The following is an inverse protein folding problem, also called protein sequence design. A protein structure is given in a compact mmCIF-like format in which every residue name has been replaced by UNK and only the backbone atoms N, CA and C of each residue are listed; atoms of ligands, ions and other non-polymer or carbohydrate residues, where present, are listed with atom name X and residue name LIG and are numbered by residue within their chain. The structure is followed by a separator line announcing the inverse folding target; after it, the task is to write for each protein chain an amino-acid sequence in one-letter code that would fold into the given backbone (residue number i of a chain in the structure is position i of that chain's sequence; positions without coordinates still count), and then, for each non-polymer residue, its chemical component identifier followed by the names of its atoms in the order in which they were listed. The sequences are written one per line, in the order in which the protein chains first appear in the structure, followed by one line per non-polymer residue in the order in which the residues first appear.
data_IF_268382451356
#
_entry.id   IF_268382451356
#
_cell.length_a   1.000
_cell.length_b   1.000
_cell.length_c   1.000
_cell.angle_alpha   90.00
_cell.angle_beta   90.00
_cell.angle_gamma   90.00
#
_symmetry.space_group_name_H-M   'P 1'
#
loop_
_entity.id
_entity.type
_entity.pdbx_description
1 polymer ?
#
# COMPACT_ATOMS: atom_id res chain seq x y z
N UNK A 1 53.41 6.75 -52.70
CA UNK A 1 53.23 7.88 -52.17
C UNK A 1 52.83 8.42 -51.16
N UNK A 2 53.08 9.26 -49.82
CA UNK A 2 53.61 10.55 -49.29
C UNK A 2 52.56 11.84 -50.38
N UNK A 3 52.27 12.36 -49.48
CA UNK A 3 52.71 13.28 -48.48
C UNK A 3 51.66 13.79 -47.04
N UNK A 4 51.93 14.12 -46.19
CA UNK A 4 52.43 15.22 -45.03
C UNK A 4 52.07 16.05 -45.51
N UNK A 5 51.97 17.51 -45.04
CA UNK A 5 51.89 18.02 -43.83
C UNK A 5 51.01 19.02 -42.82
N UNK A 6 50.63 19.43 -41.96
CA UNK A 6 51.22 20.40 -40.42
C UNK A 6 50.23 20.47 -39.72
N UNK A 7 50.47 20.60 -38.34
CA UNK A 7 49.76 20.94 -37.47
C UNK A 7 49.67 22.23 -37.10
N UNK A 8 48.64 22.96 -35.92
CA UNK A 8 49.32 23.88 -34.68
C UNK A 8 48.10 23.49 -33.94
N UNK A 9 48.45 23.60 -32.68
CA UNK A 9 48.28 23.66 -31.37
C UNK A 9 47.97 25.38 -30.80
N UNK A 10 47.31 25.96 -30.15
CA UNK A 10 47.31 26.90 -29.14
C UNK A 10 46.95 27.12 -28.05
N UNK A 11 47.07 27.49 -26.54
CA UNK A 11 46.11 27.75 -25.42
C UNK A 11 45.49 28.63 -25.13
N UNK A 12 44.69 29.59 -24.26
CA UNK A 12 43.88 30.18 -23.69
C UNK A 12 43.37 30.16 -22.68
N UNK A 13 43.25 30.70 -21.19
CA UNK A 13 42.95 30.55 -20.58
C UNK A 13 41.47 31.22 -19.71
N UNK A 14 40.88 31.27 -18.61
CA UNK A 14 40.48 31.81 -17.66
C UNK A 14 39.20 33.19 -18.21
N UNK A 15 37.32 33.00 -17.28
CA UNK A 15 37.17 33.62 -16.46
C UNK A 15 36.26 32.97 -15.91
N UNK A 16 36.39 33.50 -14.58
CA UNK A 16 35.07 33.49 -13.31
C UNK A 16 34.34 34.83 -13.19
N UNK A 17 33.23 34.21 -12.95
CA UNK A 17 31.98 35.40 -12.48
C UNK A 17 31.18 35.03 -11.38
N UNK A 18 31.23 34.93 -9.91
CA UNK A 18 29.97 35.21 -8.90
C UNK A 18 29.39 36.19 -8.99
N UNK A 19 28.00 35.94 -8.61
CA UNK A 19 26.97 36.79 -8.45
C UNK A 19 26.13 36.19 -7.40
N UNK A 20 26.26 36.99 -5.91
CA UNK A 20 25.85 36.34 -5.00
C UNK A 20 24.75 37.73 -5.13
N UNK A 21 23.55 37.26 -4.41
CA UNK A 21 22.46 38.35 -3.86
C UNK A 21 21.64 38.06 -2.59
N UNK A 22 21.81 38.58 -1.75
CA UNK A 22 21.26 38.98 -0.32
C UNK A 22 19.80 39.81 -0.01
N UNK A 23 19.28 39.02 0.65
CA UNK A 23 17.59 39.35 1.15
C UNK A 23 17.88 40.21 2.31
N UNK A 24 17.52 41.10 2.48
CA UNK A 24 17.14 41.93 4.37
C UNK A 24 16.15 41.35 4.62
N UNK A 25 15.91 41.29 5.99
CA UNK A 25 14.44 41.47 6.75
C UNK A 25 13.88 43.02 7.28
N UNK A 26 13.25 42.67 7.34
CA UNK A 26 12.57 44.06 7.82
C UNK A 26 11.30 43.43 8.92
N UNK A 27 11.23 43.67 10.14
CA UNK A 27 9.78 43.39 10.81
C UNK A 27 9.82 44.61 10.99
N UNK A 28 8.15 44.68 11.03
CA UNK A 28 7.65 45.66 12.04
C UNK A 28 6.10 45.18 12.87
N UNK A 29 5.85 45.84 13.91
CA UNK A 29 5.22 45.49 15.28
C UNK A 29 3.86 46.54 14.43
N UNK A 30 2.23 46.01 14.71
CA UNK A 30 1.61 46.73 15.37
C UNK A 30 1.00 46.36 16.70
N UNK A 31 0.06 47.74 17.30
CA UNK A 31 -0.45 47.01 18.39
C UNK A 31 -1.55 47.91 19.08
N UNK A 32 -2.53 47.57 18.87
CA UNK A 32 -3.47 48.40 19.57
C UNK A 32 -4.56 47.64 20.99
N UNK A 33 -4.95 48.56 21.78
CA UNK A 33 -5.76 47.87 22.81
C UNK A 33 -6.81 48.99 23.11
N UNK A 34 -7.93 48.97 24.00
CA UNK A 34 -7.59 47.76 24.96
C UNK A 34 -9.08 46.90 24.50
N UNK A 35 -10.01 46.31 25.39
CA UNK A 35 -10.62 47.23 26.71
C UNK A 35 -11.30 45.50 27.46
N UNK A 36 -11.16 45.65 28.78
CA UNK A 36 -12.14 44.30 29.84
C UNK A 36 -12.73 45.77 30.51
N UNK A 37 -13.68 45.44 31.09
CA UNK A 37 -14.52 45.31 32.35
C UNK A 37 -14.24 45.29 33.46
N UNK A 38 -13.48 45.15 35.07
CA UNK A 38 -13.90 44.15 35.50
C UNK A 38 -15.37 44.37 36.33
N UNK A 39 -15.48 43.25 37.29
CA UNK A 39 -16.79 43.51 38.10
C UNK A 39 -16.42 42.84 39.72
N UNK A 40 -16.85 43.23 40.84
CA UNK A 40 -16.13 43.22 41.89
C UNK A 40 -17.67 42.75 42.63
N UNK A 41 -17.05 42.19 44.08
CA UNK A 41 -17.87 41.95 45.10
C UNK A 41 -18.96 41.32 44.92
N UNK A 42 -19.90 40.25 45.57
CA UNK A 42 -19.77 40.10 47.36
C UNK A 42 -18.87 38.51 47.56
N UNK A 43 -19.04 38.47 48.86
CA UNK A 43 -18.42 37.17 49.89
C UNK A 43 -19.30 37.52 51.30
N UNK A 44 -20.15 36.28 51.33
CA UNK A 44 -20.20 35.59 53.13
C UNK A 44 -21.60 34.95 52.70
N UNK A 45 -21.87 34.04 53.61
CA UNK A 45 -20.92 33.34 54.52
C UNK A 45 -20.61 32.15 54.46
N UNK A 46 -19.76 31.38 55.55
CA UNK A 46 -19.67 29.76 55.58
C UNK A 46 -20.09 29.51 57.04
N UNK A 47 -20.94 27.70 56.84
CA UNK A 47 -21.58 27.49 57.48
C UNK A 47 -20.85 26.11 57.65
N UNK A 48 -20.51 26.07 58.88
CA UNK A 48 -19.73 24.79 59.65
C UNK A 48 -21.12 23.58 59.92
N UNK A 49 -20.45 22.52 59.47
CA UNK A 49 -21.10 21.34 60.27
C UNK A 49 -20.11 20.06 60.54
N UNK A 50 -20.40 19.72 61.91
CA UNK A 50 -19.47 18.94 62.12
C UNK A 50 -20.17 17.63 62.52
N UNK A 51 -19.74 16.66 61.78
CA UNK A 51 -20.29 15.14 61.55
C UNK A 51 -19.27 14.14 61.80
N UNK A 52 -18.92 13.26 62.80
CA UNK A 52 -17.88 12.49 63.25
C UNK A 52 -17.94 11.45 62.35
N UNK A 53 -16.26 11.21 62.04
CA UNK A 53 -15.65 10.11 61.18
C UNK A 53 -16.02 8.60 62.59
N UNK A 54 -16.49 7.62 61.56
CA UNK A 54 -16.46 6.43 61.71
C UNK A 54 -15.00 5.71 60.70
N UNK A 55 -14.29 5.49 60.84
CA UNK A 55 -13.80 4.99 59.90
C UNK A 55 -14.48 2.91 60.00
N UNK A 56 -14.49 2.66 58.63
CA UNK A 56 -14.71 1.47 58.75
C UNK A 56 -13.93 0.95 57.19
N UNK A 57 -12.84 -0.44 57.80
CA UNK A 57 -11.77 -0.36 56.96
C UNK A 57 -12.91 -1.84 56.37
N UNK A 58 -13.31 -1.43 54.81
CA UNK A 58 -13.19 -2.00 53.71
C UNK A 58 -11.84 -2.54 53.00
N UNK A 59 -11.58 -4.11 53.25
CA UNK A 59 -10.65 -4.24 52.31
C UNK A 59 -10.65 -5.38 51.10
N UNK A 60 -11.13 -4.10 50.21
CA UNK A 60 -11.13 -4.24 48.65
C UNK A 60 -10.45 -5.14 47.63
N UNK A 61 -10.83 -6.67 47.78
CA UNK A 61 -9.71 -7.21 46.77
C UNK A 61 -10.23 -7.08 45.38
N UNK A 62 -8.88 -6.79 45.19
CA UNK A 62 -8.87 -5.84 43.30
C UNK A 62 -8.27 -7.27 42.92
N UNK A 63 -9.68 -8.42 43.05
CA UNK A 63 -9.32 -9.17 41.86
C UNK A 63 -8.72 -9.03 40.32
N UNK A 64 -7.41 -8.69 40.26
CA UNK A 64 -7.05 -8.29 38.65
C UNK A 64 -7.45 -9.23 37.69
N UNK A 65 -8.23 -9.17 37.27
CA UNK A 65 -8.87 -9.96 36.03
C UNK A 65 -8.12 -9.54 34.82
N UNK A 66 -6.88 -10.33 34.94
CA UNK A 66 -6.24 -10.19 33.65
C UNK A 66 -6.67 -10.42 32.37
N UNK A 67 -7.45 -9.80 31.38
CA UNK A 67 -8.31 -9.72 30.33
C UNK A 67 -7.02 -10.34 29.55
N UNK A 68 -6.34 -11.48 28.90
CA UNK A 68 -6.16 -11.92 27.92
C UNK A 68 -6.61 -11.37 26.89
N UNK A 69 -6.13 -10.35 26.58
CA UNK A 69 -7.21 -10.07 25.14
C UNK A 69 -6.56 -11.05 24.06
N UNK A 70 -6.91 -12.17 24.07
CA UNK A 70 -7.28 -12.87 22.42
C UNK A 70 -7.49 -12.00 21.80
N UNK A 71 -6.87 -12.23 20.16
CA UNK A 71 -7.07 -11.44 19.01
C UNK A 71 -8.44 -12.47 19.19
N UNK A 72 -9.60 -11.84 18.83
CA UNK A 72 -10.95 -12.13 18.50
C UNK A 72 -10.40 -13.22 16.95
N UNK A 73 -11.03 -13.98 16.96
CA UNK A 73 -10.01 -14.63 15.66
C UNK A 73 -10.78 -14.13 14.42
N UNK A 74 -9.99 -12.76 14.15
CA UNK A 74 -10.54 -12.46 12.62
C UNK A 74 -10.58 -13.50 11.39
N UNK A 75 -12.00 -14.03 10.98
CA UNK A 75 -12.02 -14.70 9.81
C UNK A 75 -11.47 -13.55 8.43
N UNK A 76 -10.45 -14.66 7.94
CA UNK A 76 -9.48 -14.74 7.20
C UNK A 76 -10.55 -14.69 5.73
N UNK A 77 -11.87 -14.53 5.72
CA UNK A 77 -12.45 -14.58 4.59
C UNK A 77 -13.59 -13.09 4.58
N UNK A 78 -13.22 -12.10 5.32
CA UNK A 78 -13.01 -10.60 4.99
C UNK A 78 -11.55 -10.47 4.73
N UNK A 79 -11.53 -9.47 3.79
CA UNK A 79 -10.01 -9.14 3.78
C UNK A 79 -9.67 -8.15 3.99
N UNK A 80 -10.42 -7.30 4.73
CA UNK A 80 -9.98 -5.77 5.58
C UNK A 80 -10.72 -5.50 6.53
N UNK A 81 -10.46 -4.83 7.44
CA UNK A 81 -10.80 -4.23 8.93
C UNK A 81 -10.92 -2.72 9.27
N UNK A 82 -11.79 -2.59 9.83
CA UNK A 82 -12.23 -0.80 9.71
C UNK A 82 -11.02 0.13 11.02
N UNK A 83 -11.25 1.40 10.35
CA UNK A 83 -10.05 1.85 11.11
C UNK A 83 -10.47 1.80 12.60
N UNK A 84 -11.72 1.85 13.30
CA UNK A 84 -11.93 1.74 14.62
C UNK A 84 -11.52 0.26 15.24
N UNK A 85 -11.84 -1.16 14.23
CA UNK A 85 -10.97 -1.79 14.71
C UNK A 85 -9.21 -2.24 15.11
N UNK A 86 -8.75 -1.36 14.06
CA UNK A 86 -7.41 -1.11 14.27
C UNK A 86 -6.83 0.03 15.07
N UNK A 87 -7.61 0.67 15.31
CA UNK A 87 -7.19 1.95 16.36
C UNK A 87 -7.96 0.96 17.96
N UNK A 88 -8.92 -0.06 17.85
CA UNK A 88 -8.63 -0.55 18.98
C UNK A 88 -7.74 -2.31 19.84
N UNK A 89 -7.05 -2.35 18.66
CA UNK A 89 -5.94 -3.08 18.48
C UNK A 89 -4.35 -3.07 17.88
N UNK A 90 -4.21 -2.00 17.95
CA UNK A 90 -3.29 -1.10 17.63
C UNK A 90 -1.90 -1.42 18.91
N UNK A 91 -2.24 -1.94 20.01
CA UNK A 91 -1.21 -2.25 20.89
C UNK A 91 -1.14 -3.18 20.86
N UNK A 92 -1.49 -4.66 20.51
CA UNK A 92 -1.39 -6.03 20.66
C UNK A 92 0.41 -5.95 19.78
N UNK A 93 1.10 -7.02 20.53
CA UNK A 93 2.19 -6.93 20.12
C UNK A 93 2.64 -8.15 18.62
N UNK A 94 1.24 -8.86 18.99
CA UNK A 94 1.92 -9.63 17.57
C UNK A 94 1.11 -9.45 16.15
N UNK A 95 0.75 -7.62 16.48
CA UNK A 95 -0.28 -7.24 15.25
C UNK A 95 1.06 -6.25 14.82
N UNK A 96 1.26 -6.42 13.35
CA UNK A 96 1.85 -5.67 12.45
C UNK A 96 1.20 -4.53 11.84
N UNK A 97 1.85 -3.46 11.30
CA UNK A 97 1.06 -2.16 10.57
C UNK A 97 1.81 -1.91 9.67
N UNK A 98 0.95 -1.79 8.47
CA UNK A 98 2.36 -1.43 7.09
C UNK A 98 1.61 -0.50 6.41
N UNK A 99 2.57 0.70 6.32
CA UNK A 99 2.21 1.89 5.31
C UNK A 99 2.70 1.14 3.55
N UNK A 100 2.25 0.79 2.83
CA UNK A 100 2.28 0.13 1.62
C UNK A 100 2.25 1.49 0.50
N UNK A 101 2.33 3.02 0.88
CA UNK A 101 2.19 3.56 0.03
C UNK A 101 2.50 3.36 -1.07
N UNK A 102 2.38 3.34 -2.54
CA UNK A 102 3.07 3.39 -3.70
C UNK A 102 2.39 4.46 -4.45
N UNK A 103 2.90 5.26 -5.52
CA UNK A 103 1.97 6.55 -6.56
C UNK A 103 2.67 6.09 -7.85
N UNK A 104 1.82 6.64 -8.75
CA UNK A 104 2.18 6.28 -10.30
C UNK A 104 3.36 7.38 -10.71
N UNK A 105 4.22 7.11 -11.50
CA UNK A 105 5.28 8.19 -11.55
C UNK A 105 5.00 9.91 -12.14
N UNK A 106 3.45 10.19 -12.24
CA UNK A 106 3.22 10.94 -13.08
C UNK A 106 2.71 11.83 -11.74
N UNK A 107 1.72 10.85 -10.64
CA UNK A 107 1.25 11.53 -9.19
C UNK A 107 2.40 12.55 -8.60
N UNK A 108 3.82 12.64 -8.80
CA UNK A 108 5.12 13.16 -8.23
C UNK A 108 4.92 13.34 -7.08
N UNK A 109 4.27 12.55 -6.12
CA UNK A 109 4.35 11.60 -4.54
C UNK A 109 5.11 10.96 -4.26
N UNK A 110 5.79 10.90 -3.23
CA UNK A 110 7.16 10.49 -2.53
C UNK A 110 6.59 9.65 -1.55
N UNK A 111 6.71 8.57 -1.40
CA UNK A 111 5.73 7.37 -0.19
C UNK A 111 6.15 7.47 0.99
N UNK A 112 7.89 6.65 1.06
CA UNK A 112 8.68 7.16 1.82
C UNK A 112 8.63 8.48 2.77
N UNK A 113 8.91 9.53 2.46
CA UNK A 113 8.59 10.76 2.55
C UNK A 113 7.06 11.07 3.11
N UNK A 114 6.18 11.08 2.61
CA UNK A 114 4.59 11.00 3.05
C UNK A 114 4.76 10.33 4.47
N UNK A 115 4.94 9.05 4.62
CA UNK A 115 5.04 8.04 5.50
C UNK A 115 6.12 8.70 6.84
N UNK A 116 7.47 9.06 6.37
CA UNK A 116 7.97 9.67 7.44
C UNK A 116 7.40 11.62 8.22
N UNK A 117 6.64 11.96 7.05
CA UNK A 117 5.86 13.01 7.56
C UNK A 117 4.76 12.63 8.97
N UNK A 118 3.86 11.82 8.60
CA UNK A 118 2.74 11.06 8.93
C UNK A 118 2.04 10.18 8.54
N UNK A 119 2.34 9.03 10.11
CA UNK A 119 2.04 7.68 9.64
C UNK A 119 1.41 7.05 10.27
N UNK A 120 0.20 5.88 10.25
CA UNK A 120 -0.30 5.11 11.94
C UNK A 120 0.73 4.69 12.86
N UNK A 121 0.70 4.72 13.95
CA UNK A 121 1.41 4.63 15.24
C UNK A 121 1.77 3.11 15.17
N UNK A 122 3.35 3.30 15.37
CA UNK A 122 3.89 1.83 15.22
C UNK A 122 3.98 1.50 14.13
N UNK A 123 3.52 1.87 13.12
CA UNK A 123 3.45 1.07 11.34
C UNK A 123 4.98 1.09 10.89
N UNK A 124 5.30 0.28 10.43
CA UNK A 124 6.29 -0.07 9.17
C UNK A 124 6.11 0.30 7.68
N UNK A 125 7.30 1.04 7.14
CA UNK A 125 7.26 0.94 5.93
C UNK A 125 7.40 -0.17 4.47
N UNK A 126 6.45 -0.64 4.12
CA UNK A 126 6.44 -1.27 3.41
C UNK A 126 6.97 -1.10 1.97
N UNK A 127 7.85 -0.74 1.25
CA UNK A 127 8.86 -0.75 0.18
C UNK A 127 8.48 -1.62 -0.93
N UNK A 128 7.03 -0.90 -2.01
CA UNK A 128 7.01 -2.25 -2.95
C UNK A 128 7.06 -1.86 -4.13
N UNK A 129 7.91 -0.73 -4.55
CA UNK A 129 9.13 -1.24 -5.65
C UNK A 129 10.31 -2.12 -4.98
N UNK A 130 10.89 -1.75 -3.99
CA UNK A 130 12.25 -2.26 -3.02
C UNK A 130 11.67 -3.80 -3.04
N UNK A 131 10.88 -4.61 -2.51
CA UNK A 131 9.88 -5.79 -2.24
C UNK A 131 9.79 -6.10 -3.40
N UNK A 132 9.98 -6.06 -4.98
CA UNK A 132 10.20 -7.26 -5.83
C UNK A 132 11.12 -7.28 -6.67
N UNK A 133 10.83 -8.02 -7.93
CA UNK A 133 12.18 -9.00 -7.81
C UNK A 133 12.79 -8.02 -9.35
N UNK A 134 14.15 -7.89 -8.81
CA UNK A 134 15.08 -6.61 -9.43
C UNK A 134 15.83 -7.73 -10.37
N UNK A 135 15.20 -9.08 -10.54
CA UNK A 135 16.20 -9.45 -11.45
C UNK A 135 15.40 -9.04 -13.17
N UNK A 136 14.10 -8.59 -13.21
CA UNK A 136 13.29 -8.73 -14.80
C UNK A 136 13.44 -6.95 -14.64
N UNK A 137 13.05 -6.54 -15.67
CA UNK A 137 12.62 -5.11 -15.87
C UNK A 137 11.25 -5.00 -16.19
N UNK A 138 10.72 -6.38 -16.07
CA UNK A 138 8.90 -5.78 -15.27
C UNK A 138 8.72 -5.43 -14.37
N UNK A 139 8.02 -4.46 -13.53
CA UNK A 139 7.67 -3.20 -12.75
C UNK A 139 6.52 -4.52 -11.63
N UNK A 140 7.10 -4.31 -10.24
CA UNK A 140 6.70 -5.08 -9.21
C UNK A 140 6.38 -6.27 -9.24
N UNK A 141 6.98 -6.88 -9.93
CA UNK A 141 6.94 -8.72 -9.59
C UNK A 141 7.32 -8.75 -8.61
N UNK A 142 6.60 -10.30 -8.72
CA UNK A 142 6.67 -11.13 -7.31
C UNK A 142 8.14 -11.49 -7.11
N UNK A 143 9.02 -11.17 -6.05
CA UNK A 143 10.24 -11.45 -5.51
C UNK A 143 9.90 -12.61 -5.49
N UNK A 144 11.33 -13.87 -4.95
CA UNK A 144 11.18 -15.50 -4.67
C UNK A 144 10.77 -15.54 -3.63
N UNK A 145 9.96 -16.66 -2.93
CA UNK A 145 10.01 -17.27 -2.21
C UNK A 145 11.49 -16.62 -0.74
N UNK A 146 12.43 -17.00 -0.97
CA UNK A 146 13.63 -16.60 -0.28
C UNK A 146 13.59 -15.50 0.41
N UNK A 147 13.66 -14.17 -1.25
CA UNK A 147 13.54 -13.13 -0.73
C UNK A 147 12.91 -12.30 -0.36
N UNK A 148 11.19 -12.62 -0.28
CA UNK A 148 10.41 -12.37 0.60
C UNK A 148 10.84 -12.33 1.65
N UNK A 149 10.87 -13.67 2.12
CA UNK A 149 11.00 -14.67 3.61
C UNK A 149 12.40 -13.77 4.32
N UNK A 150 13.26 -13.23 3.61
CA UNK A 150 14.32 -12.52 4.09
C UNK A 150 13.64 -11.30 4.32
N UNK A 151 13.28 -9.91 3.30
CA UNK A 151 12.61 -8.98 3.42
C UNK A 151 11.16 -8.49 4.94
N UNK A 152 10.52 -9.62 4.80
CA UNK A 152 9.60 -9.80 5.64
C UNK A 152 9.84 -10.00 7.36
N UNK A 153 11.07 -10.84 6.97
CA UNK A 153 11.83 -11.04 8.18
C UNK A 153 12.89 -9.68 8.77
N UNK A 154 13.70 -8.74 7.94
CA UNK A 154 14.00 -7.47 8.22
C UNK A 154 12.90 -6.55 8.69
N UNK A 155 11.68 -6.62 8.12
CA UNK A 155 10.74 -5.82 8.90
C UNK A 155 10.84 -5.99 10.13
N UNK A 156 10.76 -7.48 10.84
CA UNK A 156 10.79 -7.56 12.09
C UNK A 156 9.44 -8.77 12.29
N UNK A 157 8.80 -9.51 11.10
CA UNK A 157 7.27 -9.90 11.28
C UNK A 157 7.54 -11.59 10.84
N UNK A 158 6.79 -12.07 11.80
CA UNK A 158 6.55 -13.81 12.11
C UNK A 158 5.67 -14.44 11.60
N UNK A 159 5.67 -15.62 11.39
CA UNK A 159 4.67 -16.33 10.87
C UNK A 159 3.31 -16.32 11.95
N UNK A 160 3.80 -15.86 13.05
CA UNK A 160 2.37 -15.77 14.29
C UNK A 160 1.78 -14.48 13.92
N UNK A 161 2.21 -13.38 13.54
CA UNK A 161 1.47 -12.33 13.82
C UNK A 161 0.52 -12.23 12.99
N UNK A 162 -0.47 -11.46 13.00
CA UNK A 162 -1.55 -10.77 12.00
C UNK A 162 -0.83 -9.35 11.50
N UNK A 163 -1.12 -8.82 10.00
CA UNK A 163 -0.91 -7.93 9.35
C UNK A 163 -1.80 -7.00 8.97
N UNK A 164 -1.66 -5.51 8.99
CA UNK A 164 -2.84 -4.71 8.35
C UNK A 164 -2.19 -3.77 7.69
N UNK A 165 -2.28 -3.89 6.48
CA UNK A 165 -1.72 -3.14 5.56
C UNK A 165 -2.88 -2.02 5.11
N UNK A 166 -2.17 -0.63 4.47
CA UNK A 166 -2.74 0.76 4.68
C UNK A 166 -1.93 1.34 3.10
N UNK A 167 -2.66 2.24 2.61
CA UNK A 167 -1.69 3.56 1.38
C UNK A 167 -2.32 4.78 1.94
N UNK A 168 -1.76 5.35 1.40
CA UNK A 168 -2.23 7.05 1.44
C UNK A 168 -2.87 7.48 0.19
N UNK A 169 -3.76 6.64 -0.25
CA UNK A 169 -4.74 6.64 -1.21
C UNK A 169 -6.36 6.22 -0.85
N UNK A 170 -6.04 5.00 -0.19
CA UNK A 170 -7.27 4.53 1.12
C UNK A 170 -7.46 2.66 0.01
N UNK A 171 -7.26 2.76 -0.68
CA UNK A 171 -7.34 1.10 -1.32
C UNK A 171 -6.66 1.41 -2.58
N UNK A 172 -5.57 1.13 -2.65
CA UNK A 172 -4.48 1.26 -3.76
C UNK A 172 -3.73 0.24 -3.92
N UNK A 173 -2.10 0.23 -3.17
CA UNK A 173 -1.36 -0.60 -3.00
C UNK A 173 -1.27 -1.58 -1.95
N UNK A 174 -1.77 -0.76 -1.17
CA UNK A 174 -1.93 -2.14 0.12
C UNK A 174 -2.68 -3.18 0.11
N UNK A 175 -3.71 -3.13 -1.33
CA UNK A 175 -4.31 -4.49 -1.89
C UNK A 175 -3.24 -5.95 -2.46
N UNK A 176 -1.71 -5.09 -3.07
CA UNK A 176 -0.89 -5.24 -3.82
C UNK A 176 -0.02 -6.52 -2.60
N UNK A 177 -0.05 -5.61 -1.37
CA UNK A 177 1.18 -6.16 -0.22
C UNK A 177 0.11 -7.73 0.08
N UNK A 178 -1.12 -7.16 0.60
CA UNK A 178 -2.34 -8.44 1.07
C UNK A 178 -2.25 -9.56 0.28
N UNK A 179 -1.99 -9.07 -1.15
CA UNK A 179 -2.19 -10.21 -2.05
C UNK A 179 -0.75 -11.08 -1.74
N UNK A 180 0.55 -10.38 -1.87
CA UNK A 180 1.91 -10.84 -1.72
C UNK A 180 1.64 -12.26 -0.70
N UNK A 181 1.47 -11.60 0.73
CA UNK A 181 1.27 -12.24 2.17
C UNK A 181 0.67 -13.51 1.96
N UNK A 182 -0.55 -13.52 1.30
CA UNK A 182 -1.49 -15.04 0.81
C UNK A 182 -0.77 -15.79 -0.41
N UNK A 183 0.06 -15.21 -1.17
CA UNK A 183 0.65 -15.55 -2.22
C UNK A 183 2.04 -16.38 -1.73
N UNK A 184 2.42 -16.02 -0.93
CA UNK A 184 3.53 -16.48 0.80
C UNK A 184 2.99 -17.27 1.79
N UNK A 185 1.43 -17.43 1.45
CA UNK A 185 1.21 -18.72 2.85
C UNK A 185 0.72 -18.12 3.61
N UNK A 186 0.92 -16.51 3.55
CA UNK A 186 -0.07 -16.05 5.43
C UNK A 186 -1.08 -15.55 5.16
N UNK A 187 -2.08 -16.00 5.37
CA UNK A 187 -3.66 -15.33 5.11
C UNK A 187 -3.76 -14.31 6.42
N UNK A 188 -3.38 -14.14 7.73
CA UNK A 188 -3.21 -13.42 8.63
C UNK A 188 -2.95 -12.27 8.14
N UNK A 189 -3.70 -11.85 6.69
CA UNK A 189 -3.30 -10.47 6.66
C UNK A 189 -4.95 -9.41 6.12
N UNK A 190 -4.80 -7.63 6.50
CA UNK A 190 -6.00 -7.72 6.12
C UNK A 190 -5.49 -6.11 5.83
N UNK A 191 -6.15 -5.75 4.72
CA UNK A 191 -6.07 -4.04 4.36
C UNK A 191 -7.33 -3.28 5.15
N UNK A 192 -6.65 -2.19 5.36
CA UNK A 192 -7.39 -1.30 6.42
C UNK A 192 -8.24 -0.30 5.08
N UNK A 193 -9.71 -0.28 6.01
CA UNK A 193 -11.07 0.00 4.98
C UNK A 193 -11.01 0.98 4.87
N UNK A 194 -10.70 1.36 3.67
CA UNK A 194 -10.61 3.55 3.37
C UNK A 194 -8.83 3.75 3.69
N UNK A 195 -8.20 3.17 4.39
CA UNK A 195 -6.53 3.00 4.69
C UNK A 195 -6.34 5.17 5.39
N UNK A 196 -5.06 5.57 5.14
CA UNK A 196 -5.22 6.82 5.68
C UNK A 196 -6.10 7.89 5.33
N UNK A 197 -6.28 8.08 4.56
CA UNK A 197 -7.48 8.93 4.23
C UNK A 197 -8.27 8.69 5.44
N UNK A 198 -9.16 7.45 5.82
CA UNK A 198 -10.54 6.98 6.44
C UNK A 198 -9.74 7.46 7.94
N UNK A 199 -8.67 6.86 8.53
CA UNK A 199 -8.07 6.77 9.58
C UNK A 199 -7.95 8.19 10.02
N UNK A 200 -7.32 9.62 9.08
CA UNK A 200 -7.60 10.74 9.47
C UNK A 200 -8.44 11.67 9.54
N UNK A 201 -9.88 10.92 9.07
CA UNK A 201 -10.91 11.82 8.85
C UNK A 201 -11.78 10.79 10.05
N UNK A 202 -11.37 9.88 10.70
CA UNK A 202 -12.14 9.40 11.81
C UNK A 202 -11.37 9.69 13.29
N UNK A 203 -10.12 11.10 13.01
CA UNK A 203 -9.69 11.58 13.88
C UNK A 203 -8.83 10.73 14.92
N UNK A 204 -8.24 10.11 14.46
CA UNK A 204 -7.35 8.98 15.26
C UNK A 204 -5.43 9.57 15.11
N UNK A 205 -5.01 9.60 16.15
CA UNK A 205 -3.40 10.22 16.21
C UNK A 205 -2.46 10.10 14.71
N UNK A 206 -1.70 10.20 14.25
CA UNK A 206 -0.58 9.81 13.49
C UNK A 206 0.59 10.20 14.12
N UNK A 207 1.78 9.03 13.51
CA UNK A 207 3.22 9.67 14.21
C UNK A 207 3.71 10.52 13.12
N UNK A 208 4.34 11.54 13.53
CA UNK A 208 5.16 12.23 12.50
C UNK A 208 6.62 12.37 12.79
N UNK A 209 7.46 12.18 11.95
CA UNK A 209 8.95 11.59 12.03
C UNK A 209 9.08 10.29 12.51
N UNK A 210 9.02 9.20 11.78
CA UNK A 210 9.27 7.89 12.00
C UNK A 210 10.41 7.84 12.40
N UNK A 211 10.29 6.23 13.53
CA UNK A 211 11.72 6.17 14.19
C UNK A 211 12.77 5.37 13.42
N UNK A 212 14.17 5.88 13.64
CA UNK A 212 15.37 5.54 12.95
C UNK A 212 15.23 4.19 12.89
N UNK A 213 14.83 3.06 13.63
CA UNK A 213 14.70 1.83 13.62
C UNK A 213 13.62 1.33 12.26
N UNK A 214 12.03 2.33 12.63
CA UNK A 214 11.38 1.88 11.31
C UNK A 214 11.82 1.87 10.30
N UNK A 215 12.85 2.69 9.93
CA UNK A 215 13.45 3.55 8.71
C UNK A 215 14.66 2.34 8.18
N UNK A 216 15.22 2.35 9.16
CA UNK A 216 16.14 0.93 9.45
C UNK A 216 15.57 -0.11 9.26
N UNK A 217 14.54 -0.78 9.26
CA UNK A 217 13.88 -2.05 8.75
C UNK A 217 13.09 -2.09 7.09
N UNK A 218 12.76 -0.53 6.80
CA UNK A 218 12.38 -0.55 5.65
C UNK A 218 13.34 -0.92 4.79
N UNK A 219 14.90 -0.28 5.25
CA UNK A 219 15.54 -0.10 3.91
C UNK A 219 16.22 -1.45 3.78
N UNK A 220 16.50 -2.24 5.37
CA UNK A 220 16.88 -3.84 5.56
C UNK A 220 16.36 -4.64 4.55
N UNK A 221 14.81 -4.52 4.43
CA UNK A 221 14.08 -5.46 3.52
C UNK A 221 14.29 -5.08 2.34
N UNK A 222 14.44 -4.05 1.28
CA UNK A 222 14.89 -4.18 0.51
C UNK A 222 16.11 -4.19 -0.33
N UNK A 223 17.20 -3.63 0.69
CA UNK A 223 18.64 -4.36 1.06
C UNK A 223 18.05 -6.18 1.31
N UNK A 224 17.28 -6.77 1.36
CA UNK A 224 17.60 -8.19 1.63
C UNK A 224 16.99 -8.86 0.28
N UNK A 225 16.08 -8.56 -0.53
CA UNK A 225 16.16 -8.82 -2.02
C UNK A 225 17.18 -8.65 -2.79
N UNK A 226 17.81 -7.70 -2.50
CA UNK A 226 19.23 -7.70 -3.52
C UNK A 226 20.06 -8.65 -3.04
N UNK A 227 20.44 -9.23 -1.83
CA UNK A 227 21.61 -9.78 -0.91
C UNK A 227 20.94 -11.33 -1.45
N UNK A 228 19.52 -11.84 -1.25
CA UNK A 228 19.07 -12.94 -1.92
C UNK A 228 19.31 -12.75 -3.24
N UNK A 229 19.02 -12.34 -4.48
CA UNK A 229 19.63 -12.14 -5.83
C UNK A 229 20.80 -12.71 -5.77
N UNK A 230 21.81 -11.85 -5.15
CA UNK A 230 23.29 -11.72 -5.33
C UNK A 230 23.89 -12.95 -4.72
N UNK A 231 22.85 -14.12 -4.31
CA UNK A 231 23.12 -15.73 -3.30
C UNK A 231 24.20 -15.12 -2.08
N UNK A 232 23.74 -13.78 -1.82
CA UNK A 232 23.97 -14.27 -0.45
C UNK A 232 22.92 -14.66 0.80
N UNK A 233 23.59 -15.33 2.19
CA UNK A 233 22.94 -15.67 2.64
C UNK A 233 22.38 -13.97 3.90
N UNK A 234 20.58 -14.26 4.38
CA UNK A 234 20.42 -13.32 5.23
C UNK A 234 19.85 -13.85 6.18
N UNK A 235 20.13 -13.31 7.43
CA UNK A 235 19.82 -13.94 8.52
C UNK A 235 19.66 -12.76 9.53
N UNK A 236 18.72 -12.90 10.73
CA UNK A 236 17.91 -14.31 10.82
C UNK A 236 16.46 -14.26 9.89
N UNK A 237 15.83 -15.37 10.04
CA UNK A 237 14.98 -15.77 9.04
C UNK A 237 14.37 -16.25 9.86
N UNK A 238 12.82 -15.31 10.07
CA UNK A 238 12.10 -15.20 11.14
C UNK A 238 10.70 -15.18 10.36
N UNK A 239 10.16 -15.30 9.37
CA UNK A 239 9.42 -15.78 8.07
C UNK A 239 9.63 -16.69 7.43
N UNK A 240 8.90 -17.68 7.18
CA UNK A 240 8.58 -18.66 6.09
C UNK A 240 7.53 -18.21 5.30
N UNK A 241 7.75 -18.45 3.78
CA UNK A 241 7.14 -18.20 3.04
C UNK A 241 7.14 -19.80 2.37
N UNK A 242 5.38 -20.02 1.84
CA UNK A 242 5.10 -21.19 1.14
C UNK A 242 4.04 -20.71 -0.13
N UNK A 243 4.62 -20.43 -1.17
CA UNK A 243 4.49 -19.94 -2.77
C UNK A 243 2.94 -20.88 -3.33
N UNK A 244 2.14 -20.39 -3.22
CA UNK A 244 0.49 -20.54 -3.66
C UNK A 244 0.42 -20.26 -5.03
N UNK A 245 0.73 -21.26 -5.94
CA UNK A 245 1.12 -21.10 -7.13
C UNK A 245 0.12 -20.72 -7.77
N UNK A 246 -1.30 -21.27 -7.55
CA UNK A 246 -2.62 -20.91 -7.82
C UNK A 246 -3.47 -19.55 -7.67
N UNK A 247 -2.77 -18.03 -6.92
CA UNK A 247 -2.84 -17.40 -6.97
C UNK A 247 -2.50 -16.27 -7.44
N UNK A 248 -1.44 -16.48 -8.44
CA UNK A 248 -0.37 -16.56 -9.63
C UNK A 248 -0.37 -16.81 -11.00
N UNK A 249 -0.87 -15.62 -11.68
CA UNK A 249 -0.55 -16.60 -13.50
C UNK A 249 0.43 -15.60 -14.28
N UNK A 250 0.72 -16.61 -14.95
CA UNK A 250 1.89 -15.58 -15.94
C UNK A 250 1.75 -15.39 -17.44
N UNK A 251 2.44 -14.93 -18.89
CA UNK A 251 2.09 -14.58 -19.78
C UNK A 251 1.37 -15.77 -20.85
N UNK A 252 2.24 -17.01 -20.38
CA UNK A 252 1.48 -18.42 -21.06
C UNK A 252 0.39 -18.69 -20.65
N UNK A 253 -0.35 -19.01 -19.33
CA UNK A 253 -1.40 -19.24 -18.67
C UNK A 253 -2.20 -18.12 -19.42
N UNK A 254 -2.13 -16.94 -19.60
CA UNK A 254 -3.24 -15.97 -19.79
C UNK A 254 -3.41 -15.81 -21.36
N UNK A 255 -2.47 -16.19 -22.30
CA UNK A 255 -2.05 -16.61 -23.80
C UNK A 255 -3.14 -18.11 -24.30
N UNK A 256 -2.85 -18.95 -23.32
CA UNK A 256 -3.77 -20.21 -23.35
C UNK A 256 -4.91 -19.90 -22.80
N UNK A 257 -5.67 -19.27 -22.41
CA UNK A 257 -6.61 -18.72 -21.93
C UNK A 257 -7.69 -18.56 -22.77
N UNK A 258 -6.83 -17.50 -23.50
CA UNK A 258 -7.92 -16.73 -25.18
C UNK A 258 -8.23 -17.90 -25.87
N UNK A 259 -7.56 -19.09 -26.12
CA UNK A 259 -7.88 -20.18 -26.84
C UNK A 259 -9.09 -20.88 -25.96
N UNK A 260 -8.24 -21.23 -24.74
CA UNK A 260 -9.67 -22.81 -23.86
C UNK A 260 -10.83 -21.52 -23.33
N UNK A 261 -10.97 -20.26 -22.88
CA UNK A 261 -11.77 -19.42 -22.58
C UNK A 261 -12.33 -20.08 -20.89
N UNK A 262 -11.33 -20.52 -20.26
CA UNK A 262 -11.35 -21.32 -19.02
C UNK A 262 -11.77 -20.14 -17.78
N UNK A 263 -11.17 -19.08 -17.81
CA UNK A 263 -11.33 -17.70 -16.93
C UNK A 263 -11.72 -16.47 -17.06
N UNK A 264 -12.36 -15.94 -16.72
CA UNK A 264 -12.70 -14.59 -16.71
C UNK A 264 -11.73 -13.70 -16.85
N UNK A 265 -10.78 -12.75 -17.66
CA UNK A 265 -9.50 -12.40 -17.24
C UNK A 265 -10.55 -10.51 -16.88
N UNK A 266 -10.40 -10.08 -16.09
CA UNK A 266 -10.77 -8.67 -15.69
C UNK A 266 -9.42 -7.96 -15.26
N UNK A 267 -9.53 -6.93 -16.48
CA UNK A 267 -8.65 -5.76 -16.12
C UNK A 267 -8.68 -4.65 -15.10
N UNK A 268 -8.21 -3.81 -14.07
CA UNK A 268 -8.56 -3.15 -12.91
C UNK A 268 -8.10 -1.90 -13.90
N UNK A 269 -7.39 -1.74 -15.29
CA UNK A 269 -6.84 -0.19 -15.53
C UNK A 269 -7.97 0.49 -15.55
N UNK A 270 -7.92 1.90 -16.08
CA UNK A 270 -9.08 2.95 -16.59
C UNK A 270 -9.48 2.63 -17.84
N UNK A 271 -10.71 2.64 -17.77
CA UNK A 271 -11.38 1.94 -19.17
C UNK A 271 -10.50 2.87 -20.58
N UNK A 272 -10.15 3.86 -20.65
CA UNK A 272 -9.19 4.43 -21.51
C UNK A 272 -8.28 3.63 -22.35
N UNK A 273 -7.14 3.69 -20.81
CA UNK A 273 -6.30 2.47 -21.63
C UNK A 273 -6.75 0.98 -22.10
N UNK A 274 -8.01 0.39 -21.61
CA UNK A 274 -8.21 -1.00 -22.21
C UNK A 274 -8.56 -0.54 -23.50
N UNK A 275 -9.41 0.13 -23.92
CA UNK A 275 -10.29 0.60 -25.02
C UNK A 275 -8.87 0.94 -25.64
N UNK A 276 -7.74 1.37 -25.33
CA UNK A 276 -6.62 1.94 -25.92
C UNK A 276 -6.95 3.34 -26.88
N UNK A 277 -7.61 4.03 -26.28
CA UNK A 277 -7.70 5.77 -26.34
C UNK A 277 -7.21 6.24 -25.90
N UNK A 278 -6.26 5.67 -25.05
CA UNK A 278 -5.49 6.39 -23.63
C UNK A 278 -3.91 5.48 -24.29
N UNK A 279 -2.76 6.40 -23.79
CA UNK A 279 -1.07 5.56 -24.06
C UNK A 279 -1.85 5.70 -22.57
N UNK A 280 -0.65 4.20 -22.54
CA UNK A 280 -0.12 3.55 -21.70
C UNK A 280 0.95 4.68 -20.97
N UNK A 281 1.21 4.73 -19.60
CA UNK A 281 2.62 5.74 -18.62
C UNK A 281 3.32 4.88 -18.90
N UNK A 282 3.90 3.80 -19.28
CA UNK A 282 5.51 3.48 -19.41
C UNK A 282 5.12 3.59 -21.12
N UNK A 283 6.72 4.57 -21.44
CA UNK A 283 7.29 4.29 -22.92
C UNK A 283 7.11 3.00 -23.75
N UNK A 284 6.77 2.82 -25.15
CA UNK A 284 6.71 1.85 -25.75
C UNK A 284 5.70 0.53 -25.46
N UNK A 285 5.06 0.68 -24.48
CA UNK A 285 3.83 0.16 -23.99
C UNK A 285 2.73 0.02 -25.46
N UNK A 286 2.22 -1.01 -25.80
CA UNK A 286 1.20 -1.12 -26.73
C UNK A 286 0.08 -0.15 -26.04
N UNK A 287 -1.05 0.75 -26.44
CA UNK A 287 -2.39 0.40 -25.89
C UNK A 287 -3.40 -0.11 -26.49
N UNK A 288 -4.77 -0.82 -25.58
CA UNK A 288 -5.40 -1.82 -26.06
C UNK A 288 -5.38 -2.75 -24.61
N UNK A 289 -5.98 -3.88 -24.89
CA UNK A 289 -6.44 -4.69 -23.62
C UNK A 289 -6.37 -6.01 -24.08
N UNK A 290 -6.46 -7.46 -23.21
CA UNK A 290 -6.38 -8.76 -23.79
C UNK A 290 -7.50 -9.37 -24.30
N UNK A 291 -7.25 -10.11 -26.12
CA UNK A 291 -8.26 -10.29 -26.28
C UNK A 291 -9.22 -11.51 -25.43
N UNK A 292 -10.84 -11.02 -25.49
CA UNK A 292 -11.47 -11.61 -24.82
C UNK A 292 -11.62 -10.85 -22.73
N UNK A 293 -10.44 -10.42 -22.55
CA UNK A 293 -10.86 -9.94 -21.23
C UNK A 293 -11.93 -8.45 -21.04
N UNK A 294 -12.66 -8.09 -19.82
CA UNK A 294 -13.29 -7.34 -19.52
C UNK A 294 -12.88 -6.19 -18.71
N UNK A 295 -13.10 -5.41 -18.40
CA UNK A 295 -12.83 -4.42 -17.47
C UNK A 295 -13.49 -3.84 -16.42
N UNK A 296 -13.44 -3.45 -15.48
CA UNK A 296 -14.01 -3.07 -14.18
C UNK A 296 -12.52 -1.80 -13.95
N UNK A 297 -12.49 -0.71 -13.80
CA UNK A 297 -11.48 0.21 -13.87
C UNK A 297 -11.94 0.04 -11.76
N UNK A 298 -10.68 -0.04 -11.29
CA UNK A 298 -10.54 -0.66 -9.78
C UNK A 298 -11.70 0.45 -8.84
N UNK A 299 -11.43 1.70 -8.75
CA UNK A 299 -12.35 2.42 -8.16
C UNK A 299 -13.77 2.27 -8.24
N UNK A 300 -14.20 1.30 -9.45
CA UNK A 300 -15.48 1.04 -9.14
C UNK A 300 -16.00 -0.06 -8.22
N UNK A 301 -14.75 -1.27 -7.15
CA UNK A 301 -15.43 -1.36 -5.97
C UNK A 301 -14.81 -0.89 -4.77
N UNK A 302 -14.33 0.36 -5.08
CA UNK A 302 -14.68 1.24 -3.83
C UNK A 302 -15.67 2.08 -3.93
N UNK A 303 -16.07 3.03 -2.81
CA UNK A 303 -16.92 3.99 -2.45
C UNK A 303 -16.56 5.32 -2.35
N UNK A 304 -17.49 6.24 -2.00
CA UNK A 304 -16.69 8.05 -1.83
C UNK A 304 -15.69 7.91 -0.74
N UNK A 305 -15.72 6.97 -0.03
CA UNK A 305 -14.94 7.34 1.29
C UNK A 305 -13.39 6.45 0.52
N UNK A 306 -13.51 5.70 -0.07
CA UNK A 306 -12.08 4.72 -0.93
C UNK A 306 -11.85 3.71 -0.14
N UNK A 307 -13.34 2.76 0.58
CA UNK A 307 -13.30 1.93 1.20
C UNK A 307 -14.15 1.00 0.21
N UNK A 308 -13.53 -0.28 0.72
CA UNK A 308 -14.22 -1.30 0.12
C UNK A 308 -15.58 -1.50 0.01
N UNK A 309 -16.11 -1.74 -1.32
CA UNK A 309 -18.09 -1.98 -1.07
C UNK A 309 -18.24 -2.87 -0.29
N UNK A 310 -19.50 -3.17 0.22
CA UNK A 310 -20.17 -4.04 0.70
C UNK A 310 -20.61 -5.05 -0.61
N UNK A 311 -20.71 -6.45 0.37
CA UNK A 311 -20.98 -7.55 -0.95
C UNK A 311 -22.06 -7.08 -1.73
N UNK A 312 -23.09 -6.68 -1.62
CA UNK A 312 -24.19 -6.45 -2.32
C UNK A 312 -23.39 -5.79 -3.48
N UNK A 313 -23.06 -4.32 -3.15
CA UNK A 313 -22.18 -3.30 -4.34
C UNK A 313 -20.79 -3.74 -5.00
N UNK A 314 -20.46 -5.10 -4.59
CA UNK A 314 -19.23 -5.11 -5.20
C UNK A 314 -20.28 -6.88 -6.18
N UNK A 315 -20.92 -7.35 -5.87
CA UNK A 315 -21.64 -8.19 -7.02
C UNK A 315 -22.43 -7.90 -7.56
N UNK A 316 -23.01 -6.37 -7.29
CA UNK A 316 -23.80 -5.61 -9.06
C UNK A 316 -22.68 -4.70 -9.67
N UNK A 317 -21.37 -4.77 -9.35
CA UNK A 317 -20.45 -4.15 -10.51
C UNK A 317 -19.81 -5.31 -10.89
N UNK A 318 -19.59 -6.67 -10.41
CA UNK A 318 -18.97 -7.64 -11.12
C UNK A 318 -20.56 -8.42 -12.33
N UNK A 319 -21.08 -8.19 -11.70
CA UNK A 319 -22.63 -8.80 -12.74
C UNK A 319 -23.11 -7.61 -13.86
N UNK A 320 -23.04 -6.46 -13.77
CA UNK A 320 -23.17 -4.85 -14.32
C UNK A 320 -22.07 -5.47 -15.87
N UNK A 321 -20.69 -5.86 -15.94
CA UNK A 321 -20.26 -6.03 -16.94
C UNK A 321 -20.05 -7.89 -16.97
N UNK A 322 -21.09 -8.23 -16.76
CA UNK A 322 -21.58 -9.76 -17.38
C UNK A 322 -20.01 -10.94 -16.33
N UNK A 323 -19.97 -10.40 -15.17
CA UNK A 323 -18.40 -11.53 -14.63
C UNK A 323 -19.42 -12.54 -13.94
N UNK A 324 -19.76 -13.37 -14.01
CA UNK A 324 -20.40 -14.69 -13.12
C UNK A 324 -19.44 -15.23 -12.25
N UNK A 325 -19.91 -15.31 -10.48
CA UNK A 325 -18.88 -15.52 -9.50
C UNK A 325 -19.13 -16.87 -9.18
N UNK A 326 -20.33 -17.76 -9.98
CA UNK A 326 -20.27 -19.18 -10.35
C UNK A 326 -18.71 -19.67 -11.39
N UNK A 327 -18.23 -19.23 -11.83
CA UNK A 327 -17.04 -19.03 -12.64
C UNK A 327 -15.37 -19.00 -12.57
N UNK A 328 -14.60 -19.56 -12.90
CA UNK A 328 -13.24 -19.24 -12.68
C UNK A 328 -13.09 -17.53 -12.87
N UNK A 329 -11.74 -16.72 -12.59
CA UNK A 329 -11.99 -15.66 -12.61
C UNK A 329 -10.53 -14.89 -12.57
N UNK A 330 -9.42 -14.55 -13.17
CA UNK A 330 -8.66 -13.71 -13.47
C UNK A 330 -8.17 -12.37 -13.40
N UNK A 331 -7.50 -11.96 -12.05
CA UNK A 331 -7.31 -10.47 -12.91
C UNK A 331 -6.08 -9.96 -13.15
N UNK A 332 -5.86 -8.62 -14.18
CA UNK A 332 -4.83 -8.30 -14.14
C UNK A 332 -4.77 -6.63 -14.20
N UNK A 333 -3.92 -5.97 -14.49
CA UNK A 333 -4.03 -4.41 -15.04
C UNK A 333 -2.63 -4.36 -15.73
N UNK A 334 -2.19 -2.78 -14.91
CA UNK A 334 -0.83 -2.64 -16.04
C UNK A 334 0.02 -3.24 -15.29
N UNK A 335 0.53 -3.96 -14.16
CA UNK A 335 1.66 -3.83 -13.43
C UNK A 335 1.15 -5.18 -12.01
N UNK A 336 0.20 -5.97 -11.90
CA UNK A 336 -0.77 -6.56 -11.19
C UNK A 336 -0.91 -5.76 -9.39
N UNK A 337 -0.35 -4.44 -9.54
CA UNK A 337 -0.75 -4.07 -8.39
C UNK A 337 -2.55 -3.58 -7.99
N UNK A 338 -3.04 -2.96 -9.17
CA UNK A 338 -4.19 -2.50 -8.94
C UNK A 338 -5.38 -3.74 -9.17
N UNK A 339 -4.49 -5.05 -9.94
CA UNK A 339 -5.42 -6.07 -10.05
C UNK A 339 -5.73 -6.59 -8.77
N UNK A 340 -4.71 -6.26 -7.82
CA UNK A 340 -4.82 -7.06 -6.94
C UNK A 340 -6.14 -6.33 -5.37
N UNK A 341 -7.19 -5.26 -6.32
CA UNK A 341 -7.97 -4.39 -5.39
C UNK A 341 -9.35 -5.26 -6.25
N UNK A 342 -9.29 -5.84 -7.05
CA UNK A 342 -10.83 -6.74 -7.96
C UNK A 342 -10.41 -8.07 -7.09
N UNK A 343 -9.43 -8.40 -6.93
CA UNK A 343 -9.24 -9.83 -6.11
C UNK A 343 -9.74 -9.67 -4.69
N UNK A 344 -8.88 -8.55 -3.70
CA UNK A 344 -9.78 -7.72 -2.26
C UNK A 344 -11.00 -8.10 -2.81
N UNK A 345 -11.96 -7.50 -3.36
CA UNK A 345 -13.10 -7.67 -3.55
C UNK A 345 -13.71 -8.43 -3.56
N UNK A 346 -13.39 -9.98 -4.80
CA UNK A 346 -13.71 -11.11 -4.93
C UNK A 346 -13.51 -11.89 -3.98
N UNK A 347 -12.58 -11.69 -3.04
CA UNK A 347 -12.47 -12.75 -1.92
C UNK A 347 -13.44 -12.30 -0.90
N UNK A 348 -14.08 -10.83 -0.56
CA UNK A 348 -15.14 -10.60 0.27
C UNK A 348 -15.87 -11.21 -0.28
N UNK A 349 -16.03 -11.55 -1.73
CA UNK A 349 -17.94 -12.00 -2.45
C UNK A 349 -17.46 -13.96 -2.26
N UNK A 350 -16.56 -13.88 -1.22
CA UNK A 350 -16.38 -15.59 -0.91
C UNK A 350 -14.99 -16.32 -1.74
N UNK A 351 -14.88 -15.41 -3.27
CA UNK A 351 -13.70 -16.22 -4.29
C UNK A 351 -12.37 -16.17 -3.23
N UNK A 352 -11.89 -16.87 -2.76
CA UNK A 352 -10.49 -16.66 -2.06
C UNK A 352 -9.41 -17.14 -3.01
N UNK A 353 -9.42 -17.85 -4.40
CA UNK A 353 -9.10 -18.55 -5.21
C UNK A 353 -8.45 -17.99 -6.59
N UNK A 354 -9.09 -16.89 -6.40
CA UNK A 354 -8.49 -16.01 -7.82
C UNK A 354 -7.20 -15.27 -8.08
N UNK A 355 -6.98 -15.68 -9.18
CA UNK A 355 -5.42 -15.22 -10.01
C UNK A 355 -4.80 -14.19 -9.94
N UNK A 356 -3.51 -13.54 -9.63
CA UNK A 356 -3.34 -11.87 -10.23
C UNK A 356 -2.78 -12.85 -11.85
N UNK A 357 -2.36 -11.97 -12.81
CA UNK A 357 -1.72 -11.90 -13.61
C UNK A 357 -0.81 -10.94 -13.42
N UNK A 358 0.68 -11.29 -12.89
CA UNK A 358 1.42 -10.27 -12.28
C UNK A 358 1.76 -9.42 -13.18
N UNK A 359 2.66 -9.96 -14.60
CA UNK A 359 3.41 -9.57 -15.30
C UNK A 359 2.51 -8.03 -16.29
N UNK A 360 1.19 -8.51 -16.15
CA UNK A 360 -0.21 -7.74 -16.52
C UNK A 360 -0.06 -6.96 -17.79
N UNK A 361 -0.56 -5.88 -18.34
CA UNK A 361 -0.56 -5.15 -19.30
C UNK A 361 1.12 -4.75 -19.72
N UNK A 362 1.90 -4.78 -18.50
CA UNK A 362 2.97 -4.23 -18.94
C UNK A 362 4.17 -5.31 -20.05
N UNK A 363 3.99 -6.19 -19.33
CA UNK A 363 4.24 -7.51 -19.81
C UNK A 363 3.61 -7.79 -21.18
N UNK A 364 2.45 -7.92 -21.23
CA UNK A 364 1.50 -8.67 -22.49
C UNK A 364 1.78 -7.13 -23.59
N UNK A 365 1.53 -5.82 -23.35
CA UNK A 365 1.54 -4.71 -24.18
C UNK A 365 3.30 -4.60 -24.66
N UNK A 366 4.27 -5.60 -24.07
CA UNK A 366 5.41 -4.81 -24.33
C UNK A 366 6.26 -6.07 -25.43
N UNK A 367 5.22 -7.49 -24.98
CA UNK A 367 5.58 -8.71 -25.97
C UNK A 367 5.50 -8.69 -27.95
N UNK A 368 6.10 -9.13 -28.51
CA UNK A 368 5.39 -8.72 -29.77
C UNK A 368 4.85 -9.62 -30.44
N UNK A 369 4.60 -10.69 -30.24
CA UNK A 369 3.77 -11.72 -30.78
C UNK A 369 2.30 -11.97 -29.89
N UNK A 370 1.84 -11.28 -29.07
CA UNK A 370 0.79 -11.36 -28.05
C UNK A 370 -0.47 -10.51 -28.81
N UNK A 371 -1.45 -11.38 -28.86
CA UNK A 371 -2.47 -10.62 -29.68
C UNK A 371 -3.11 -9.55 -28.72
N UNK A 372 -3.58 -7.95 -29.44
CA UNK A 372 -4.23 -6.93 -28.70
C UNK A 372 -5.71 -6.80 -29.47
N UNK A 373 -6.29 -6.35 -28.57
CA UNK A 373 -7.69 -5.91 -28.71
C UNK A 373 -7.89 -4.13 -28.63
N UNK A 374 -8.56 -3.77 -28.75
CA UNK A 374 -9.44 -2.33 -28.91
C UNK A 374 -10.50 -2.30 -28.96
N UNK A 375 -11.57 -1.18 -28.65
CA UNK A 375 -13.12 -0.93 -28.70
C UNK A 375 -13.87 -0.83 -30.53
N UNK A 376 -12.60 -0.80 -31.35
CA UNK A 376 -12.75 -1.08 -32.55
C UNK A 376 -12.82 -2.07 -32.98
N UNK A 377 -12.06 -3.44 -32.12
CA UNK A 377 -12.23 -4.87 -32.91
C UNK A 377 -13.14 -5.82 -31.84
N UNK A 378 -13.73 -5.44 -31.25
CA UNK A 378 -14.66 -6.26 -30.63
C UNK A 378 -15.81 -6.61 -31.10
#
# INVERSE_FOLDING_TARGET
MAATILSRTLFATNRVIQSSFAVPHKTQFLSSLFNIKPLHSRVAPYVKFKTFGYFSTMASSVSGLTTSSSVQSMSTSEPVVSVDWLHANLRDPDMKVLDASWYMPNEQRNPLQEYQVAHIPGALFFDVDGISDQATNLPHMLPSEDAFAAAVSALGIENKDGVVVYDGKGIFSAARVWWMFRVFGHDKIWVLDGGLPRWRASGFDVESSASSDAILKASAASDAIEKVYQGQAVTPITFQARFQQHLVWNLEQVHKNIEENSHQLVDARSKPRFDGTAAEPRKGIRSGHVPGSKCIPFPQVLDGSQSLLPPAGLKEKFEEEGISLDKPIVTSCGTGVTACVLALGLHRLGKTDVPVYDGSWTEWGAHPDTPVSTSESS
#
